data_IF_328020688964
#
_entry.id   IF_328020688964
#
_cell.length_a   1.000
_cell.length_b   1.000
_cell.length_c   1.000
_cell.angle_alpha   90.00
_cell.angle_beta   90.00
_cell.angle_gamma   90.00
#
_symmetry.space_group_name_H-M   'P 1'
#
loop_
_entity.id
_entity.type
_entity.pdbx_description
1 polymer ?
#
# COMPACT_ATOMS: atom_id res chain seq x y z
N UNK A 1 7.05 -19.18 0.86
CA UNK A 1 6.65 -18.22 0.82
C UNK A 1 7.16 -17.92 -0.63
N UNK A 2 7.06 -16.87 -1.53
CA UNK A 2 7.51 -16.38 -2.45
C UNK A 2 7.30 -14.86 -2.54
N UNK A 3 8.00 -14.44 -2.68
CA UNK A 3 8.16 -12.61 -3.23
C UNK A 3 9.30 -12.76 -4.61
N UNK A 4 9.08 -11.58 -5.32
CA UNK A 4 9.93 -10.79 -6.31
C UNK A 4 10.62 -9.34 -5.55
N UNK A 5 11.45 -8.57 -6.33
CA UNK A 5 11.56 -7.37 -6.16
C UNK A 5 11.80 -6.71 -7.37
N UNK A 6 11.52 -5.38 -7.90
CA UNK A 6 11.83 -4.57 -8.89
C UNK A 6 11.03 -3.05 -8.90
N UNK A 7 11.47 -2.64 -9.93
CA UNK A 7 11.07 -1.07 -9.81
C UNK A 7 10.34 -0.66 -11.05
N UNK A 8 9.96 0.56 -11.05
CA UNK A 8 8.77 0.95 -12.14
C UNK A 8 8.76 0.29 -13.51
N UNK A 9 9.73 -0.06 -14.51
CA UNK A 9 9.78 -0.56 -15.54
C UNK A 9 9.45 -1.59 -15.35
N UNK A 10 9.84 -2.44 -14.23
CA UNK A 10 9.80 -3.67 -14.24
C UNK A 10 8.23 -4.41 -14.03
N UNK A 11 8.45 -3.66 -12.92
CA UNK A 11 6.80 -3.85 -12.21
C UNK A 11 5.43 -3.58 -13.48
N UNK A 12 6.02 -2.27 -14.41
CA UNK A 12 5.14 -2.64 -15.68
C UNK A 12 5.11 -3.74 -16.43
N UNK A 13 5.97 -4.40 -16.61
CA UNK A 13 6.09 -5.73 -16.97
C UNK A 13 5.49 -6.79 -16.63
N UNK A 14 5.32 -6.75 -15.20
CA UNK A 14 4.35 -7.70 -14.01
C UNK A 14 3.22 -7.49 -14.33
N UNK A 15 2.95 -6.68 -14.63
CA UNK A 15 1.20 -6.28 -14.27
C UNK A 15 0.36 -7.39 -14.96
N UNK A 16 0.68 -8.32 -16.10
CA UNK A 16 0.03 -9.70 -16.37
C UNK A 16 0.36 -10.67 -15.31
N UNK A 17 1.11 -10.90 -15.11
CA UNK A 17 1.42 -11.60 -13.90
C UNK A 17 0.40 -12.10 -12.36
N UNK A 18 0.84 -10.59 -12.02
CA UNK A 18 0.10 -9.85 -11.15
C UNK A 18 -1.53 -10.16 -11.49
N UNK A 19 -2.13 -9.90 -12.28
CA UNK A 19 -3.26 -10.27 -12.72
C UNK A 19 -3.95 -11.59 -12.73
N UNK A 20 -3.11 -12.28 -13.15
CA UNK A 20 -2.97 -14.02 -13.08
C UNK A 20 -3.21 -14.14 -11.83
N UNK A 21 -1.98 -13.74 -10.95
CA UNK A 21 -1.76 -14.54 -9.52
C UNK A 21 -3.36 -13.83 -8.57
N UNK A 22 -3.92 -12.65 -8.68
CA UNK A 22 -5.04 -11.91 -8.89
C UNK A 22 -6.63 -12.98 -8.78
N UNK A 23 -6.40 -13.61 -10.48
CA UNK A 23 -7.16 -14.59 -10.67
C UNK A 23 -7.24 -15.68 -9.74
N UNK A 24 -6.11 -16.27 -9.75
CA UNK A 24 -5.66 -17.74 -9.45
C UNK A 24 -5.48 -17.60 -7.66
N UNK A 25 -5.96 -16.27 -7.01
CA UNK A 25 -5.79 -16.53 -5.45
C UNK A 25 -4.28 -17.14 -5.08
N UNK A 26 -3.43 -16.27 -5.65
CA UNK A 26 -1.98 -16.89 -5.60
C UNK A 26 -1.52 -15.92 -4.38
N UNK A 27 -0.75 -16.26 -3.48
CA UNK A 27 0.34 -15.63 -2.46
C UNK A 27 1.11 -15.34 -3.00
N UNK A 28 1.96 -14.08 -3.26
CA UNK A 28 2.64 -13.64 -3.79
C UNK A 28 3.22 -11.82 -3.07
N UNK A 29 4.39 -11.57 -2.72
CA UNK A 29 4.65 -9.88 -2.03
C UNK A 29 5.66 -9.74 -3.28
N UNK A 30 5.18 -8.44 -4.04
CA UNK A 30 6.34 -7.59 -4.53
C UNK A 30 6.85 -6.39 -3.68
N UNK A 31 7.91 -6.44 -3.78
CA UNK A 31 8.65 -5.10 -3.23
C UNK A 31 9.14 -4.00 -4.74
N UNK A 32 8.11 -2.98 -4.30
CA UNK A 32 8.20 -2.33 -5.69
C UNK A 32 9.28 -0.94 -4.78
N UNK A 33 10.58 -0.75 -5.05
CA UNK A 33 11.29 0.31 -5.37
C UNK A 33 11.05 1.12 -6.05
N UNK A 34 10.13 1.96 -5.84
CA UNK A 34 9.97 3.24 -6.33
C UNK A 34 10.92 4.19 -6.78
N UNK A 35 11.02 4.62 -8.32
CA UNK A 35 12.14 5.76 -8.36
C UNK A 35 11.95 6.57 -9.26
N UNK A 36 12.89 7.60 -9.80
CA UNK A 36 12.22 8.82 -10.50
C UNK A 36 11.81 8.22 -11.63
N UNK A 37 10.42 8.25 -11.96
CA UNK A 37 9.93 8.00 -13.45
C UNK A 37 9.78 9.18 -14.19
N UNK A 38 8.86 8.99 -15.51
CA UNK A 38 8.57 7.68 -15.90
C UNK A 38 9.38 6.65 -17.09
N UNK A 39 9.21 5.51 -17.86
CA UNK A 39 9.89 5.20 -18.16
C UNK A 39 11.18 4.88 -17.79
N UNK A 40 12.74 5.23 -18.44
CA UNK A 40 13.77 4.96 -17.41
C UNK A 40 14.26 5.81 -16.26
N UNK A 41 13.36 6.93 -17.04
CA UNK A 41 13.65 7.92 -15.46
C UNK A 41 14.93 8.32 -15.41
N UNK A 42 14.65 8.68 -13.90
CA UNK A 42 15.74 8.97 -13.20
C UNK A 42 16.56 7.62 -12.28
N UNK A 43 17.41 6.63 -13.02
CA UNK A 43 17.23 5.23 -12.25
C UNK A 43 18.49 5.41 -10.84
N UNK A 44 19.19 6.23 -10.74
CA UNK A 44 19.69 6.44 -9.26
C UNK A 44 18.83 7.92 -8.62
N UNK A 45 17.54 8.33 -8.30
CA UNK A 45 16.36 8.89 -8.12
C UNK A 45 15.37 8.49 -7.08
N UNK A 46 14.81 8.99 -6.28
CA UNK A 46 13.89 8.60 -5.45
C UNK A 46 12.37 9.07 -6.13
N UNK A 47 11.67 8.55 -5.83
CA UNK A 47 10.16 8.96 -6.40
C UNK A 47 8.83 8.13 -5.52
N UNK A 48 7.91 9.25 -5.77
CA UNK A 48 6.37 8.61 -5.09
C UNK A 48 5.41 8.20 -6.12
N UNK A 49 5.92 9.03 -7.48
CA UNK A 49 4.91 8.82 -8.88
C UNK A 49 4.13 7.90 -9.66
N UNK A 50 4.20 6.64 -8.48
CA UNK A 50 3.66 5.41 -9.07
C UNK A 50 2.67 4.54 -8.18
N UNK A 51 1.88 5.41 -7.27
CA UNK A 51 0.76 4.63 -6.23
C UNK A 51 -0.28 4.69 -6.69
N UNK A 52 -0.76 5.21 -7.65
CA UNK A 52 -2.07 4.71 -8.29
C UNK A 52 -1.64 3.90 -9.43
N UNK A 53 -0.92 3.67 -10.11
CA UNK A 53 -0.73 2.37 -10.68
C UNK A 53 -0.27 1.26 -10.05
N UNK A 54 0.22 1.21 -8.87
CA UNK A 54 0.55 0.13 -7.99
C UNK A 54 -0.90 -0.38 -7.91
N UNK A 55 -1.88 0.58 -6.92
CA UNK A 55 -3.55 0.21 -6.77
C UNK A 55 -4.10 -0.60 -7.65
N UNK A 56 -3.85 -0.06 -9.22
CA UNK A 56 -4.94 -0.30 -10.51
C UNK A 56 -3.87 -1.07 -11.05
N UNK A 57 -2.70 -2.05 -10.99
CA UNK A 57 -2.00 -2.55 -11.81
C UNK A 57 -2.77 -4.19 -12.26
N UNK A 58 -2.58 -4.53 -13.88
CA UNK A 58 -2.75 -5.19 -14.39
C UNK A 58 -4.82 -4.86 -14.88
N UNK A 59 -5.12 -5.52 -15.94
CA UNK A 59 -7.05 -5.26 -16.23
C UNK A 59 -7.35 -6.15 -15.33
N UNK A 60 -9.13 -5.64 -15.26
CA UNK A 60 -9.97 -6.65 -14.10
C UNK A 60 -9.62 -6.02 -12.60
N UNK A 61 -10.93 -6.80 -12.17
CA UNK A 61 -10.58 -6.32 -10.67
C UNK A 61 -10.08 -7.93 -10.14
N UNK A 62 -9.69 -7.62 -8.90
CA UNK A 62 -9.17 -8.74 -7.68
C UNK A 62 -9.06 -7.61 -6.67
N UNK A 63 -8.66 -8.80 -5.39
CA UNK A 63 -7.71 -7.71 -4.40
C UNK A 63 -6.25 -7.65 -5.04
N UNK A 64 -6.08 -6.24 -4.59
CA UNK A 64 -4.47 -6.03 -4.35
C UNK A 64 -4.66 -5.47 -2.78
N UNK A 65 -3.76 -5.74 -2.06
CA UNK A 65 -3.14 -5.24 -0.99
C UNK A 65 -1.92 -4.49 -1.15
N UNK A 66 -1.56 -3.08 -0.81
CA UNK A 66 -0.59 -1.98 -0.98
C UNK A 66 -0.53 -1.34 0.27
N UNK A 67 0.49 -1.24 0.67
CA UNK A 67 1.45 -0.93 1.68
C UNK A 67 2.66 0.08 1.71
N UNK A 68 2.91 1.09 2.34
CA UNK A 68 4.05 1.77 2.00
C UNK A 68 5.01 2.12 3.42
N UNK A 69 6.00 1.82 3.23
CA UNK A 69 6.80 1.74 4.59
C UNK A 69 7.58 3.44 4.45
N UNK A 70 7.25 4.17 5.68
CA UNK A 70 8.00 5.44 5.92
C UNK A 70 9.28 5.39 6.63
N UNK A 71 9.60 4.34 7.10
CA UNK A 71 11.64 4.57 7.62
C UNK A 71 11.95 3.23 7.38
N UNK A 72 13.13 2.39 7.81
CA UNK A 72 13.98 1.39 7.93
C UNK A 72 13.35 0.37 8.80
N UNK A 73 12.67 0.66 9.91
CA UNK A 73 12.15 -0.17 11.24
C UNK A 73 10.55 -0.37 10.66
N UNK A 74 9.69 0.47 9.70
CA UNK A 74 8.39 -0.01 9.29
C UNK A 74 8.92 -0.75 7.69
N UNK A 75 9.98 -1.06 7.15
CA UNK A 75 10.26 -1.76 5.93
C UNK A 75 10.84 -3.19 6.34
N UNK A 76 11.63 -3.27 7.29
CA UNK A 76 11.53 -4.49 8.02
C UNK A 76 10.26 -5.70 8.62
N UNK A 77 9.36 -4.51 9.30
CA UNK A 77 8.19 -5.05 10.03
C UNK A 77 7.10 -5.39 8.98
N UNK A 78 7.04 -4.61 8.06
CA UNK A 78 6.26 -4.33 6.70
C UNK A 78 6.93 -6.12 5.53
N UNK A 79 7.73 -6.09 5.57
CA UNK A 79 8.51 -7.57 4.53
C UNK A 79 7.35 -8.45 5.40
N UNK A 80 7.40 -8.38 7.01
CA UNK A 80 6.52 -9.86 7.90
C UNK A 80 5.75 -9.44 7.14
N UNK A 81 4.89 -8.31 7.44
CA UNK A 81 3.22 -8.07 7.41
C UNK A 81 2.86 -8.69 5.97
N UNK A 82 3.50 -7.95 5.13
CA UNK A 82 2.95 -8.16 3.71
C UNK A 82 3.08 -10.08 3.77
N UNK A 83 3.84 -10.91 4.05
CA UNK A 83 4.36 -12.12 3.82
C UNK A 83 2.68 -12.82 3.83
N UNK A 84 2.44 -12.44 5.67
CA UNK A 84 1.17 -12.60 6.58
C UNK A 84 -0.04 -12.50 5.73
N UNK A 85 -0.63 -11.21 5.00
CA UNK A 85 -1.46 -10.53 4.34
C UNK A 85 -1.12 -11.43 3.33
N UNK A 86 0.06 -11.49 2.43
CA UNK A 86 0.08 -12.28 1.19
C UNK A 86 -1.22 -14.00 1.27
N UNK A 87 -0.57 -14.11 2.40
CA UNK A 87 -1.33 -16.48 2.98
C UNK A 87 -2.78 -16.24 3.01
N UNK A 88 -2.45 -15.01 4.28
CA UNK A 88 -4.05 -14.56 4.78
C UNK A 88 -5.17 -14.69 3.96
N UNK A 89 -5.05 -13.65 2.77
CA UNK A 89 -5.62 -12.91 1.96
C UNK A 89 -5.80 -13.88 0.72
N UNK A 90 -4.60 -14.60 0.43
CA UNK A 90 -4.50 -15.38 -0.86
C UNK A 90 -4.56 -14.52 -2.12
N UNK A 91 -3.65 -13.09 -2.32
CA UNK A 91 -3.53 -12.55 -3.27
C UNK A 91 -2.54 -11.58 -2.57
N UNK A 92 -2.06 -10.84 -3.99
CA UNK A 92 -0.73 -9.98 -4.52
C UNK A 92 -0.51 -9.06 -3.83
N UNK A 93 0.29 -9.04 -2.84
CA UNK A 93 0.59 -8.06 -1.64
C UNK A 93 1.86 -6.80 -2.75
N UNK A 94 1.44 -5.17 -2.52
CA UNK A 94 2.80 -4.68 -3.11
C UNK A 94 3.04 -3.98 -2.01
N UNK A 95 4.29 -4.05 -1.93
CA UNK A 95 4.70 -3.62 -0.59
C UNK A 95 6.08 -2.08 -1.05
N UNK A 96 5.41 -1.40 -1.29
CA UNK A 96 5.76 -0.06 -1.60
C UNK A 96 7.23 0.43 -0.76
N UNK A 97 8.09 0.74 -0.87
CA UNK A 97 9.42 1.77 -1.02
C UNK A 97 10.14 2.32 -1.25
N UNK A 98 10.39 3.67 -1.03
CA UNK A 98 10.71 4.70 -1.96
C UNK A 98 12.73 4.29 -2.16
N UNK A 99 13.18 4.52 -3.48
CA UNK A 99 14.55 4.15 -3.39
C UNK A 99 15.43 4.77 -2.37
N UNK A 100 15.01 6.11 -1.42
CA UNK A 100 15.34 6.61 -0.43
C UNK A 100 15.46 5.96 0.44
N UNK A 101 14.51 5.23 1.01
CA UNK A 101 15.07 4.19 1.95
C UNK A 101 15.79 3.07 1.88
N UNK A 102 15.52 2.56 0.75
CA UNK A 102 16.75 1.46 -0.25
C UNK A 102 18.53 1.96 0.16
N UNK A 103 18.69 3.17 -0.60
CA UNK A 103 19.79 3.87 -0.29
C UNK A 103 20.31 3.97 0.89
N UNK A 104 19.72 4.63 1.28
CA UNK A 104 20.01 5.35 2.98
C UNK A 104 20.28 4.32 3.83
N UNK A 105 20.85 4.44 4.87
CA UNK A 105 21.36 3.69 6.06
C UNK A 105 20.65 4.73 7.34
N UNK A 106 20.66 3.83 8.80
CA UNK A 106 20.51 4.79 9.46
C UNK A 106 21.21 4.04 10.99
N UNK A 107 21.77 4.53 11.90
CA UNK A 107 21.95 3.98 12.71
C UNK A 107 20.75 3.89 13.92
N UNK A 108 19.83 2.61 14.50
CA UNK A 108 19.34 2.17 15.41
C UNK A 108 19.40 1.58 16.12
N UNK A 109 18.58 0.97 17.14
CA UNK A 109 18.85 0.23 18.46
C UNK A 109 18.27 -0.94 17.79
N UNK A 110 18.50 -2.17 18.31
CA UNK A 110 18.87 -3.17 17.80
C UNK A 110 17.12 -3.97 18.25
N UNK A 111 16.80 -3.39 19.39
CA UNK A 111 15.51 -3.76 19.46
C UNK A 111 14.62 -3.34 18.70
N UNK A 112 14.56 -2.61 18.26
CA UNK A 112 13.94 -2.02 17.01
C UNK A 112 13.34 -3.29 16.11
N UNK A 113 14.37 -4.12 16.20
CA UNK A 113 14.00 -5.63 15.25
C UNK A 113 13.70 -6.62 15.97
N UNK A 114 14.02 -6.34 17.22
CA UNK A 114 13.45 -7.61 18.08
C UNK A 114 12.00 -7.85 18.48
N UNK A 115 11.08 -8.84 18.49
CA UNK A 115 10.13 -8.83 18.84
C UNK A 115 9.53 -10.46 18.34
N UNK A 116 8.25 -10.45 18.66
CA UNK A 116 7.65 -11.72 17.67
C UNK A 116 7.56 -11.74 16.48
N UNK A 117 8.01 -12.68 15.83
CA UNK A 117 8.07 -13.04 14.39
C UNK A 117 6.71 -13.83 14.28
N UNK A 118 5.49 -12.98 13.89
CA UNK A 118 4.45 -13.83 13.67
C UNK A 118 4.32 -14.57 12.22
N UNK A 119 4.23 -15.40 12.08
CA UNK A 119 3.61 -16.28 10.69
C UNK A 119 2.73 -16.77 10.66
N UNK A 120 1.73 -16.18 9.85
CA UNK A 120 0.11 -16.56 9.64
C UNK A 120 0.31 -17.01 7.92
N UNK A 121 0.02 -18.13 8.14
CA UNK A 121 -0.11 -19.09 7.03
C UNK A 121 -1.53 -19.53 6.47
N UNK A 122 -2.56 -18.42 7.07
CA UNK A 122 -3.73 -18.22 6.20
C UNK A 122 -4.57 -19.83 6.47
N UNK A 123 -5.78 -19.77 5.72
CA UNK A 123 -6.04 -20.95 5.91
C UNK A 123 -5.96 -22.30 4.46
N UNK A 124 -4.29 -22.69 5.25
CA UNK A 124 -3.89 -23.29 4.53
C UNK A 124 -4.54 -25.15 5.39
N UNK A 125 -4.94 -25.74 4.68
CA UNK A 125 -4.95 -27.51 5.00
C UNK A 125 -4.90 -28.45 4.35
N UNK A 126 -4.91 -29.62 5.48
CA UNK A 126 -4.09 -31.11 4.40
C UNK A 126 -5.75 -31.35 3.59
N UNK A 127 -5.39 -32.09 2.22
CA UNK A 127 -6.71 -32.36 1.66
C UNK A 127 -6.78 -34.36 2.35
N UNK A 128 -7.84 -34.30 2.05
CA UNK A 128 -8.48 -35.62 2.60
C UNK A 128 -8.84 -36.52 1.14
N UNK A 129 -8.77 -36.18 0.25
CA UNK A 129 -9.05 -36.74 -1.06
C UNK A 129 -8.47 -36.31 -1.88
N UNK A 130 -7.91 -37.13 -3.00
CA UNK A 130 -6.89 -37.15 -4.21
C UNK A 130 -7.00 -35.60 -4.94
N UNK A 131 -8.72 -35.15 -4.96
CA UNK A 131 -8.65 -34.02 -5.40
C UNK A 131 -9.23 -33.21 -4.64
N UNK A 132 -9.15 -31.76 -5.01
CA UNK A 132 -9.51 -30.98 -4.15
C UNK A 132 -10.22 -29.51 -4.46
N UNK A 133 -11.27 -29.40 -4.29
CA UNK A 133 -11.62 -27.65 -4.87
C UNK A 133 -11.11 -26.44 -4.42
N UNK A 134 -10.07 -26.11 -5.21
CA UNK A 134 -8.91 -24.95 -4.57
C UNK A 134 -9.77 -23.82 -4.45
N UNK A 135 -11.14 -23.35 -4.96
CA UNK A 135 -11.52 -22.00 -5.55
C UNK A 135 -13.00 -22.30 -4.77
N UNK A 136 -13.11 -23.34 -3.40
CA UNK A 136 -14.44 -23.70 -2.68
C UNK A 136 -14.91 -21.87 -2.23
N UNK A 137 -15.98 -21.62 -2.93
CA UNK A 137 -16.96 -20.21 -2.12
C UNK A 137 -17.05 -20.11 -1.28
N UNK A 138 -16.92 -19.27 -0.50
CA UNK A 138 -16.98 -19.62 1.20
C UNK A 138 -17.17 -17.83 1.77
N UNK A 139 -17.91 -17.67 2.69
CA UNK A 139 -18.83 -16.16 2.89
C UNK A 139 -17.99 -15.19 3.07
N UNK A 140 -16.58 -15.77 3.53
CA UNK A 140 -15.41 -14.29 3.50
C UNK A 140 -14.63 -14.15 2.66
N UNK A 141 -14.80 -15.60 1.83
CA UNK A 141 -13.85 -15.12 0.15
C UNK A 141 -13.28 -15.87 0.15
N UNK A 142 -12.40 -16.10 1.20
CA UNK A 142 -11.28 -17.02 1.28
C UNK A 142 -11.41 -18.46 1.07
N UNK A 143 -11.09 -19.27 0.24
CA UNK A 143 -11.46 -20.72 -0.01
C UNK A 143 -9.99 -21.24 0.79
N UNK A 144 -10.10 -22.19 1.53
CA UNK A 144 -9.00 -23.21 1.80
C UNK A 144 -7.87 -23.12 1.03
N UNK A 145 -6.93 -23.89 1.07
CA UNK A 145 -5.74 -23.85 0.12
C UNK A 145 -4.95 -25.33 0.78
N UNK A 146 -4.44 -25.74 -0.46
CA UNK A 146 -3.57 -27.25 0.05
C UNK A 146 -2.20 -26.78 -1.04
N UNK A 147 -0.98 -27.26 -1.19
CA UNK A 147 -0.12 -26.93 -1.95
C UNK A 147 -0.07 -28.04 -2.92
N UNK A 148 0.81 -27.73 -4.17
CA UNK A 148 1.01 -28.69 -5.43
C UNK A 148 1.81 -29.75 -4.72
N UNK A 149 1.12 -30.87 -5.35
CA UNK A 149 1.66 -32.29 -4.70
C UNK A 149 1.27 -33.15 -3.31
N UNK A 150 0.35 -32.11 -2.55
CA UNK A 150 -0.60 -32.55 -1.93
C UNK A 150 -2.02 -33.02 -1.93
N UNK A 151 -2.63 -32.87 -3.37
CA UNK A 151 -3.70 -33.45 -4.24
C UNK A 151 -3.73 -32.77 -5.13
N UNK A 152 -4.69 -33.64 -5.97
CA UNK A 152 -4.92 -32.63 -7.36
C UNK A 152 -5.81 -31.67 -7.65
N UNK A 153 -5.70 -30.56 -8.27
CA UNK A 153 -6.12 -28.89 -8.29
C UNK A 153 -5.66 -28.72 -9.69
N UNK A 154 -6.20 -27.63 -9.91
CA UNK A 154 -6.26 -27.11 -11.22
C UNK A 154 -6.33 -25.37 -10.85
N UNK A 155 -5.46 -24.65 -11.81
CA UNK A 155 -5.33 -22.96 -11.99
C UNK A 155 -5.48 -23.60 -13.54
N UNK A 156 -6.56 -21.73 -13.85
CA UNK A 156 -6.18 -21.28 -15.05
C UNK A 156 -6.29 -19.53 -15.26
N UNK A 157 -6.20 -19.16 -16.04
CA UNK A 157 -6.15 -17.92 -16.31
C UNK A 157 -7.78 -17.37 -16.81
N UNK A 158 -8.54 -18.21 -17.44
CA UNK A 158 -9.92 -18.01 -17.60
C UNK A 158 -10.58 -17.94 -16.39
N UNK A 159 -11.81 -17.49 -16.10
CA UNK A 159 -12.70 -17.71 -15.23
C UNK A 159 -13.26 -19.36 -14.90
N UNK A 160 -13.07 -19.81 -13.93
CA UNK A 160 -13.28 -21.23 -13.09
C UNK A 160 -14.51 -21.22 -12.29
N UNK A 161 -14.39 -22.76 -12.07
CA UNK A 161 -15.40 -23.08 -11.31
C UNK A 161 -14.40 -23.51 -9.84
N UNK A 162 -15.70 -24.21 -8.83
CA UNK A 162 -14.63 -24.86 -7.41
C UNK A 162 -13.59 -25.17 -7.48
N UNK A 163 -13.38 -25.94 -8.46
CA UNK A 163 -12.20 -27.34 -9.21
C UNK A 163 -11.21 -26.37 -10.08
N UNK A 164 -11.55 -25.37 -10.34
CA UNK A 164 -10.68 -24.47 -11.18
C UNK A 164 -10.42 -25.28 -12.78
N UNK A 165 -11.52 -25.59 -12.97
CA UNK A 165 -11.63 -25.99 -14.65
C UNK A 165 -12.96 -24.59 -15.50
N UNK A 166 -12.10 -24.36 -16.53
CA UNK A 166 -12.90 -23.33 -17.53
C UNK A 166 -14.34 -23.37 -17.33
N UNK A 167 -14.79 -22.38 -17.42
CA UNK A 167 -15.92 -21.95 -16.86
C UNK A 167 -16.80 -20.73 -17.45
N UNK A 168 -17.77 -20.50 -18.66
CA UNK A 168 -18.12 -19.55 -18.78
C UNK A 168 -19.82 -19.00 -18.39
N UNK A 169 -20.09 -19.93 -17.43
CA UNK A 169 -21.26 -19.73 -16.84
C UNK A 169 -21.62 -18.69 -16.70
N UNK A 170 -22.39 -17.27 -16.85
CA UNK A 170 -22.77 -16.55 -15.83
C UNK A 170 -22.90 -16.09 -14.78
N UNK A 171 -23.68 -17.55 -14.15
CA UNK A 171 -23.84 -17.58 -12.54
C UNK A 171 -22.50 -17.35 -11.89
N UNK A 172 -21.99 -18.55 -12.24
CA UNK A 172 -20.55 -19.46 -12.18
C UNK A 172 -19.64 -17.88 -11.55
N UNK A 173 -19.30 -17.28 -13.01
CA UNK A 173 -18.86 -15.65 -13.55
C UNK A 173 -19.34 -14.69 -12.19
N UNK A 174 -20.44 -14.45 -11.58
CA UNK A 174 -20.68 -13.98 -10.60
C UNK A 174 -20.09 -13.92 -9.74
N UNK A 175 -20.71 -15.39 -9.15
CA UNK A 175 -20.30 -16.10 -7.62
C UNK A 175 -18.61 -16.01 -8.00
N UNK A 176 -18.08 -15.96 -8.61
CA UNK A 176 -16.29 -16.33 -8.67
C UNK A 176 -15.69 -15.16 -8.24
N UNK A 177 -16.39 -14.25 -9.41
CA UNK A 177 -15.80 -12.57 -8.93
C UNK A 177 -16.16 -11.86 -7.98
N UNK A 178 -17.09 -11.88 -7.24
CA UNK A 178 -17.54 -11.36 -6.38
C UNK A 178 -16.89 -11.92 -4.82
N UNK A 179 -16.85 -13.89 -4.79
CA UNK A 179 -15.65 -13.78 -3.99
C UNK A 179 -14.16 -13.57 -3.78
N UNK A 180 -13.65 -13.51 -5.14
CA UNK A 180 -12.24 -12.69 -5.14
C UNK A 180 -12.35 -11.19 -4.03
N UNK A 181 -13.49 -10.84 -4.96
CA UNK A 181 -13.26 -9.17 -4.23
C UNK A 181 -13.98 -9.10 -2.69
N UNK A 182 -14.65 -10.01 -2.56
CA UNK A 182 -15.26 -9.90 -0.73
C UNK A 182 -13.99 -10.23 0.11
N UNK A 183 -12.98 -10.67 -0.50
CA UNK A 183 -11.75 -11.14 0.41
C UNK A 183 -11.32 -9.20 0.76
N UNK A 184 -10.99 -8.73 0.10
CA UNK A 184 -10.99 -7.19 0.56
C UNK A 184 -11.84 -6.84 1.53
N UNK A 185 -13.24 -6.63 1.16
CA UNK A 185 -13.93 -6.47 2.53
C UNK A 185 -13.40 -7.24 3.85
N UNK A 186 -13.14 -8.38 3.79
CA UNK A 186 -13.13 -9.54 5.04
C UNK A 186 -11.50 -8.34 5.25
N UNK A 187 -10.57 -8.46 4.57
CA UNK A 187 -9.26 -7.84 5.07
C UNK A 187 -9.21 -6.02 5.57
N UNK A 188 -10.45 -5.64 5.07
CA UNK A 188 -11.26 -4.35 5.88
C UNK A 188 -11.60 -4.12 6.89
N UNK A 189 -12.50 -5.29 6.98
CA UNK A 189 -12.75 -5.76 8.87
C UNK A 189 -11.88 -6.03 9.69
N UNK A 190 -11.16 -7.26 9.46
CA UNK A 190 -10.35 -7.56 10.31
C UNK A 190 -8.70 -6.76 10.52
N UNK A 191 -8.45 -5.83 9.55
CA UNK A 191 -7.51 -5.72 10.01
C UNK A 191 -7.55 -3.92 10.85
N UNK A 192 -7.30 -3.65 11.64
CA UNK A 192 -7.21 -2.43 12.35
C UNK A 192 -7.07 -1.02 11.86
N UNK A 193 -7.78 -0.33 11.32
CA UNK A 193 -7.43 1.16 11.05
C UNK A 193 -6.46 1.98 11.69
N UNK A 194 -6.23 1.43 12.53
CA UNK A 194 -5.10 2.20 13.07
C UNK A 194 -3.80 1.41 13.25
N UNK A 195 -3.61 0.23 12.33
CA UNK A 195 -2.54 -0.06 12.18
C UNK A 195 -2.09 0.33 10.64
N UNK A 196 -2.83 0.60 9.85
CA UNK A 196 -2.62 1.44 8.46
C UNK A 196 -2.24 2.65 8.50
N UNK A 197 -2.31 3.44 9.91
CA UNK A 197 -1.90 4.57 9.54
C UNK A 197 -1.28 5.08 11.09
N UNK A 198 -0.17 5.88 10.85
CA UNK A 198 0.73 6.76 11.97
C UNK A 198 0.00 8.35 12.18
N UNK A 199 -0.56 8.61 13.35
CA UNK A 199 -1.03 9.97 13.76
C UNK A 199 0.15 10.48 14.64
N UNK A 200 0.22 11.77 14.57
CA UNK A 200 1.26 12.42 15.82
C UNK A 200 0.86 13.28 15.92
N UNK A 201 0.55 13.93 17.50
CA UNK A 201 0.40 15.08 17.50
C UNK A 201 -1.47 15.55 17.40
N UNK A 202 -1.48 16.70 18.11
CA UNK A 202 -3.12 16.98 17.36
C UNK A 202 -2.83 18.57 16.98
N UNK A 203 -4.11 18.99 16.56
CA UNK A 203 -4.36 20.85 16.02
C UNK A 203 -5.21 20.72 15.06
N UNK A 204 -5.43 21.92 14.85
CA UNK A 204 -6.45 22.35 13.71
C UNK A 204 -6.04 21.93 12.49
N UNK A 205 -4.64 22.32 11.84
CA UNK A 205 -4.54 21.75 10.60
C UNK A 205 -3.89 20.39 10.75
N UNK A 206 -3.91 19.72 9.72
CA UNK A 206 -3.47 18.22 8.70
C UNK A 206 -2.63 18.06 8.12
N UNK A 207 -1.25 17.54 8.42
CA UNK A 207 -0.41 17.25 7.24
C UNK A 207 -0.64 16.09 7.00
N UNK A 208 -1.11 15.43 5.90
CA UNK A 208 -0.99 14.09 5.48
C UNK A 208 0.17 13.61 4.27
N UNK A 209 0.80 13.32 4.91
CA UNK A 209 2.18 12.16 3.99
C UNK A 209 1.93 10.65 3.76
N UNK A 210 2.98 9.60 3.12
CA UNK A 210 2.78 8.92 3.21
C UNK A 210 4.69 8.00 2.40
N UNK A 211 4.93 7.40 2.80
CA UNK A 211 6.24 6.42 2.78
C UNK A 211 7.56 7.61 3.49
N UNK A 212 8.62 7.90 2.39
CA UNK A 212 9.76 7.95 3.19
C UNK A 212 9.86 9.37 4.07
N UNK A 213 8.85 10.51 3.11
CA UNK A 213 8.46 11.63 3.56
C UNK A 213 8.00 11.78 5.01
N UNK A 214 7.95 10.88 5.90
CA UNK A 214 7.68 10.60 7.33
C UNK A 214 8.97 10.99 8.14
N UNK A 215 10.34 10.65 7.94
CA UNK A 215 11.42 10.88 8.42
C UNK A 215 11.32 12.56 8.72
N UNK A 216 11.62 13.34 7.47
CA UNK A 216 11.63 14.38 7.69
C UNK A 216 10.53 15.76 8.11
N UNK A 217 9.33 14.53 8.08
CA UNK A 217 7.83 15.34 8.75
C UNK A 217 8.25 15.40 10.59
N UNK A 218 9.15 13.96 10.82
CA UNK A 218 9.11 14.15 11.74
C UNK A 218 9.86 14.48 12.69
N UNK A 219 11.11 15.06 12.04
CA UNK A 219 11.90 15.45 12.79
C UNK A 219 11.90 17.30 12.74
N UNK A 220 10.65 17.97 12.53
CA UNK A 220 10.13 18.81 12.44
C UNK A 220 8.62 18.99 13.14
N UNK A 221 8.44 18.13 14.24
CA UNK A 221 7.37 17.57 14.65
C UNK A 221 6.61 18.71 15.56
N UNK A 222 7.79 18.95 16.81
CA UNK A 222 7.82 20.48 17.87
C UNK A 222 6.92 21.68 17.39
N UNK A 223 7.72 21.58 15.76
CA UNK A 223 7.17 23.14 15.12
C UNK A 223 6.05 23.06 14.33
N UNK A 224 5.61 21.80 14.12
CA UNK A 224 4.73 21.33 12.93
C UNK A 224 3.55 21.38 13.98
N UNK A 225 3.23 21.36 15.50
CA UNK A 225 2.73 21.06 16.47
C UNK A 225 2.72 22.91 17.29
N UNK A 226 3.64 22.97 17.24
CA UNK A 226 3.84 24.52 17.87
C UNK A 226 2.88 25.45 16.69
N UNK A 227 2.99 24.92 15.38
CA UNK A 227 1.85 25.87 14.63
C UNK A 227 0.59 25.42 14.50
N UNK A 228 0.12 23.98 15.50
CA UNK A 228 -1.30 23.55 15.50
C UNK A 228 -1.32 22.66 14.37
N UNK A 229 -0.43 21.71 14.33
CA UNK A 229 -0.55 20.62 12.83
C UNK A 229 -0.52 19.14 13.10
N UNK A 230 -1.48 18.68 13.11
CA UNK A 230 -1.48 17.62 13.69
C UNK A 230 -0.10 16.56 12.05
N UNK A 231 0.14 15.50 12.64
CA UNK A 231 0.68 14.78 11.27
C UNK A 231 0.79 13.39 11.00
N UNK A 232 -0.10 12.93 9.63
CA UNK A 232 -0.62 12.09 9.55
C UNK A 232 0.00 10.76 8.59
N UNK A 233 0.47 9.85 8.57
CA UNK A 233 1.27 9.14 8.00
C UNK A 233 0.20 7.85 7.14
N UNK A 234 -0.11 7.79 6.19
CA UNK A 234 -0.94 6.46 5.63
C UNK A 234 -0.03 5.53 5.39
N UNK A 235 -0.08 4.00 5.56
CA UNK A 235 0.96 3.51 5.69
C UNK A 235 0.24 1.74 4.66
N UNK A 236 -1.11 2.05 4.76
CA UNK A 236 -1.64 0.97 3.83
C UNK A 236 -2.77 1.73 2.84
N UNK A 237 -2.43 1.72 1.80
CA UNK A 237 -3.76 2.29 0.76
C UNK A 237 -4.60 1.11 0.38
N UNK A 238 -4.73 0.23 0.22
CA UNK A 238 -5.86 -1.15 -0.10
C UNK A 238 -5.55 -2.42 1.09
N UNK A 239 -6.63 -2.60 1.89
CA UNK A 239 -8.29 -1.73 2.18
C UNK A 239 -7.74 -0.53 2.87
N UNK A 240 -8.48 0.62 1.68
CA UNK A 240 -7.83 1.91 2.92
C UNK A 240 -8.56 2.31 4.24
N UNK A 241 -7.85 3.22 5.49
CA UNK A 241 -8.33 3.47 6.09
C UNK A 241 -9.19 4.45 6.66
N UNK A 242 -10.57 4.19 5.73
CA UNK A 242 -11.12 5.62 5.32
C UNK A 242 -12.35 6.00 6.52
N UNK A 243 -12.81 5.52 7.61
CA UNK A 243 -13.11 5.82 8.58
C UNK A 243 -12.42 6.80 9.59
N UNK A 244 -11.44 6.25 10.18
CA UNK A 244 -10.13 6.73 10.64
C UNK A 244 -9.96 7.89 10.20
N UNK A 245 -9.53 7.93 8.81
CA UNK A 245 -8.89 9.03 7.88
C UNK A 245 -10.19 9.97 7.85
N UNK A 246 -11.33 9.77 7.79
CA UNK A 246 -12.36 11.04 7.73
C UNK A 246 -12.90 11.07 9.18
N UNK A 247 -12.37 10.52 10.24
CA UNK A 247 -12.32 10.88 11.72
C UNK A 247 -11.31 12.25 12.16
N UNK A 248 -10.22 11.59 11.60
CA UNK A 248 -9.02 12.52 11.75
C UNK A 248 -9.28 13.95 10.83
N UNK A 249 -9.40 13.86 9.81
CA UNK A 249 -9.67 15.16 9.17
C UNK A 249 -11.04 15.86 9.07
N UNK A 250 -11.92 15.39 9.68
CA UNK A 250 -13.11 16.23 10.01
C UNK A 250 -12.95 17.47 10.87
N UNK A 251 -13.52 18.64 10.60
CA UNK A 251 -12.95 19.75 11.03
C UNK A 251 -11.63 20.55 11.11
N UNK A 252 -11.05 20.12 10.19
CA UNK A 252 -9.70 20.56 10.20
C UNK A 252 -9.59 22.15 9.56
N UNK A 253 -9.36 23.13 9.70
CA UNK A 253 -8.67 24.50 9.00
C UNK A 253 -8.34 24.16 8.08
N UNK A 254 -7.30 23.39 7.36
CA UNK A 254 -6.18 22.96 6.31
C UNK A 254 -5.86 21.66 6.56
N UNK A 255 -6.08 21.14 5.55
CA UNK A 255 -5.35 19.80 4.98
C UNK A 255 -4.14 19.72 4.13
N UNK A 256 -2.67 19.62 4.35
CA UNK A 256 -1.67 19.94 3.51
C UNK A 256 -1.31 18.40 2.89
N UNK A 257 -1.95 17.92 1.47
CA UNK A 257 -0.61 16.67 1.37
C UNK A 257 0.36 16.90 0.54
N UNK A 258 1.46 16.36 1.99
CA UNK A 258 2.99 16.36 1.55
C UNK A 258 3.25 14.96 0.63
N UNK A 259 3.72 15.52 -0.48
CA UNK A 259 4.13 14.35 -1.02
C UNK A 259 5.25 14.54 -2.57
N UNK A 260 6.27 13.85 -2.54
CA UNK A 260 6.93 13.55 -3.72
C UNK A 260 6.86 13.31 -4.93
N UNK A 261 5.60 13.78 -5.29
CA UNK A 261 4.88 13.41 -6.82
C UNK A 261 4.18 14.56 -7.32
N UNK A 262 3.88 14.80 -8.54
CA UNK A 262 3.58 15.67 -9.32
C UNK A 262 1.91 15.58 -8.40
N UNK A 263 1.19 14.68 -9.01
CA UNK A 263 -0.32 14.75 -8.64
C UNK A 263 -1.02 14.84 -7.35
N UNK A 264 0.25 14.61 -6.34
CA UNK A 264 -0.25 14.61 -4.79
C UNK A 264 -1.26 13.08 -4.72
N UNK A 265 -0.80 11.91 -5.29
CA UNK A 265 -1.42 10.79 -5.51
C UNK A 265 -2.37 10.27 -4.66
N UNK A 266 -1.23 10.07 -3.45
CA UNK A 266 -1.84 9.97 -2.19
C UNK A 266 -3.55 10.52 -1.54
N UNK A 267 -2.80 11.71 -1.75
CA UNK A 267 -4.25 12.55 -1.17
C UNK A 267 -5.50 12.44 -2.47
N UNK A 268 -5.13 12.41 -3.65
CA UNK A 268 -6.61 11.78 -4.65
C UNK A 268 -6.91 10.29 -3.90
N UNK A 269 -6.25 9.28 -3.52
CA UNK A 269 -6.68 8.17 -3.34
C UNK A 269 -7.62 8.32 -2.14
N UNK A 270 -7.46 9.19 -1.04
CA UNK A 270 -7.85 9.88 0.62
C UNK A 270 -9.11 10.48 -0.18
N UNK A 271 -9.18 11.00 -1.12
CA UNK A 271 -10.12 12.40 -1.59
C UNK A 271 -11.32 10.79 -2.46
N UNK A 272 -10.40 9.97 -3.28
CA UNK A 272 -11.80 8.74 -3.65
C UNK A 272 -12.37 7.98 -2.25
N UNK A 273 -11.45 8.04 -1.39
CA UNK A 273 -12.16 7.14 -0.05
C UNK A 273 -12.93 7.67 0.37
N UNK A 274 -12.74 9.02 0.87
CA UNK A 274 -13.19 9.93 2.06
C UNK A 274 -13.98 10.85 1.83
N UNK A 275 -14.12 11.29 0.66
CA UNK A 275 -14.89 12.31 -0.17
C UNK A 275 -14.18 14.01 0.72
N UNK A 276 -12.84 13.85 1.61
CA UNK A 276 -12.08 14.82 1.51
C UNK A 276 -11.20 15.52 0.91
N UNK A 277 -11.04 16.65 0.45
CA UNK A 277 -10.44 17.64 -0.48
C UNK A 277 -9.06 17.94 0.53
N UNK A 278 -8.08 17.56 0.19
CA UNK A 278 -6.90 18.29 0.61
C UNK A 278 -6.91 20.14 0.20
N UNK A 279 -6.95 21.04 1.45
CA UNK A 279 -6.87 22.56 0.87
C UNK A 279 -5.88 23.19 0.04
N UNK A 280 -4.46 22.09 0.44
CA UNK A 280 -2.86 22.54 0.08
C UNK A 280 -2.56 21.40 -0.58
N UNK A 281 -0.82 22.08 -0.94
CA UNK A 281 0.01 20.91 -1.32
C UNK A 281 0.77 21.15 -0.92
N UNK A 282 2.15 20.44 -0.71
CA UNK A 282 4.10 20.96 -0.46
C UNK A 282 4.15 19.53 -1.18
N UNK A 283 4.53 19.99 -2.38
CA UNK A 283 4.90 18.88 -3.19
C UNK A 283 6.79 18.82 -3.80
N UNK A 284 7.38 17.91 -4.44
CA UNK A 284 8.35 17.44 -5.08
C UNK A 284 8.66 16.63 -5.53
N UNK A 285 9.24 16.83 -6.99
CA UNK A 285 9.05 16.00 -7.94
C UNK A 285 10.59 16.40 -8.89
N UNK A 286 11.67 16.79 -8.01
CA UNK A 286 12.76 16.63 -8.82
C UNK A 286 13.74 15.57 -8.58
N UNK A 287 13.43 14.11 -8.05
CA UNK A 287 14.38 13.02 -7.47
C UNK A 287 14.73 13.75 -6.05
N UNK A 288 14.96 14.46 -5.40
CA UNK A 288 15.52 14.64 -4.63
C UNK A 288 14.47 14.24 -3.49
N UNK A 289 15.13 13.82 -2.04
CA UNK A 289 14.49 13.66 -0.38
C UNK A 289 14.19 14.99 -0.65
N UNK A 290 12.70 15.50 0.35
CA UNK A 290 12.30 16.25 0.74
C UNK A 290 13.01 16.18 2.14
N UNK A 291 13.51 17.76 2.48
CA UNK A 291 14.18 17.52 3.70
C UNK A 291 13.37 18.16 5.23
N UNK A 292 13.26 18.28 6.03
CA UNK A 292 12.98 18.78 7.18
C UNK A 292 12.84 20.41 7.13
N UNK A 293 13.81 20.73 6.70
CA UNK A 293 13.42 22.58 6.27
C UNK A 293 12.07 22.59 5.28
N UNK A 294 12.68 22.05 4.11
CA UNK A 294 11.37 22.00 3.26
C UNK A 294 10.31 22.23 3.51
N UNK A 295 10.03 20.97 4.33
CA UNK A 295 8.76 20.50 5.14
C UNK A 295 8.15 21.86 5.88
N UNK A 296 8.82 22.48 6.92
CA UNK A 296 8.73 23.89 7.71
C UNK A 296 8.00 24.68 7.07
N UNK A 297 9.06 25.20 5.85
CA UNK A 297 9.03 26.32 4.83
C UNK A 297 7.57 25.74 4.05
N UNK A 298 7.45 25.01 3.46
CA UNK A 298 6.66 24.49 2.41
C UNK A 298 5.38 24.52 3.41
N UNK A 299 4.99 23.68 4.49
CA UNK A 299 4.19 23.92 5.27
C UNK A 299 3.26 25.92 5.93
N UNK A 300 4.83 26.38 6.11
CA UNK A 300 4.03 28.04 6.80
C UNK A 300 3.34 28.14 5.36
N UNK A 301 4.28 28.57 4.23
CA UNK A 301 3.44 28.92 3.07
C UNK A 301 2.45 29.06 2.92
N UNK A 302 1.89 27.34 2.67
CA UNK A 302 0.70 26.68 2.93
C UNK A 302 -0.09 27.36 4.22
N UNK A 303 0.12 27.38 4.92
CA UNK A 303 -0.86 27.89 6.32
C UNK A 303 -0.61 29.68 6.28
N UNK A 304 0.10 29.99 5.33
CA UNK A 304 -0.37 31.66 4.70
C UNK A 304 -1.26 32.05 3.29
N UNK A 305 -1.73 30.60 2.89
CA UNK A 305 -2.40 30.43 1.70
C UNK A 305 -2.41 30.26 0.46
N UNK A 306 -0.63 29.86 0.20
CA UNK A 306 -0.18 29.85 -0.74
C UNK A 306 -0.72 28.12 -0.93
N UNK A 307 -1.49 27.89 -2.04
CA UNK A 307 -2.67 26.56 -2.05
C UNK A 307 -1.45 25.19 -2.99
N UNK A 308 -0.54 25.53 -3.46
CA UNK A 308 0.57 25.02 -4.28
C UNK A 308 2.07 25.39 -3.94
N UNK A 309 2.38 25.00 -3.00
CA UNK A 309 4.23 24.88 -2.90
C UNK A 309 4.77 23.53 -3.57
N UNK A 310 5.71 23.86 -4.54
CA UNK A 310 6.42 23.25 -4.68
C UNK A 310 8.15 23.68 -4.33
N UNK A 311 8.97 22.45 -4.15
CA UNK A 311 9.58 22.52 -3.11
C UNK A 311 11.00 22.35 -4.33
N UNK A 312 12.10 22.77 -3.86
CA UNK A 312 13.19 23.18 -4.77
C UNK A 312 14.48 22.89 -4.04
N UNK A 313 14.54 22.75 -2.94
CA UNK A 313 16.07 22.78 -2.32
C UNK A 313 16.73 21.22 -2.91
N UNK A 314 17.94 21.55 -2.82
CA UNK A 314 19.11 20.16 -3.49
C UNK A 314 19.24 20.02 -4.48
N UNK A 315 19.24 21.37 -5.13
CA UNK A 315 20.03 21.47 -6.70
C UNK A 315 21.42 21.23 -6.70
#
# INVERSE_FOLDING_TARGET
>A
RAATSTSGPGFSLMAEGIGWAGMNEVPVVITYYMRGAPSTGQPTRTGQADLKFALNVSHGEFPRIVIASGDHVEAFWDAIWALNLAERYQTPVIHLLEKAIANSYVVTEESNFRGEYVIDRGKLVRPETDYFPRFQVTEDGISPRVRLGEAGVFYTGDEHNEWGHITEASTTRRTMYEKRMRKLETADREIPEEKRVNVFGEGDYAVVTWGFTKGAMLDVLDELQAMGVMAIQVRMFSPYPRNLMRKLLQGKKAIIALEGNYQAQGAEVMTEQTGVLPTHYVLKYNGRLITSDEVVEGVKRALKGERRVVLSAGQ
#
